data_IF_771667051154
#
_entry.id   IF_771667051154
#
_cell.length_a   1.000
_cell.length_b   1.000
_cell.length_c   1.000
_cell.angle_alpha   90.00
_cell.angle_beta   90.00
_cell.angle_gamma   90.00
#
_symmetry.space_group_name_H-M   'P 1'
#
loop_
_entity.id
_entity.type
_entity.pdbx_description
1 polymer ?
#
# COMPACT_ATOMS: atom_id res chain seq x y z
N UNK A 1 11.91 -2.03 -8.33
CA UNK A 1 12.42 -2.06 -7.68
C UNK A 1 11.61 -2.60 -5.88
N UNK A 2 10.29 -2.08 -6.08
CA UNK A 2 9.78 -1.12 -4.75
C UNK A 2 8.61 -2.93 -5.03
N UNK A 3 8.20 -3.17 -5.79
CA UNK A 3 7.30 -3.87 -6.74
C UNK A 3 7.77 -5.41 -6.26
N UNK A 4 8.92 -5.84 -6.76
CA UNK A 4 10.05 -6.92 -6.49
C UNK A 4 10.16 -7.18 -5.08
N UNK A 5 10.90 -6.23 -4.69
CA UNK A 5 10.65 -6.30 -3.14
C UNK A 5 9.90 -6.61 -1.97
N UNK A 6 8.46 -5.99 -2.18
CA UNK A 6 7.26 -6.54 -1.79
C UNK A 6 6.92 -7.76 -2.39
N UNK A 7 7.07 -7.89 -4.07
CA UNK A 7 7.12 -9.25 -4.31
C UNK A 7 8.00 -10.31 -3.03
N UNK A 8 9.25 -9.89 -2.97
CA UNK A 8 9.95 -11.33 -2.32
C UNK A 8 10.03 -11.11 -0.59
N UNK A 9 10.18 -9.83 -0.34
CA UNK A 9 9.36 -9.90 1.32
C UNK A 9 8.02 -10.62 1.60
N UNK A 10 7.48 -10.40 0.84
CA UNK A 10 5.97 -11.33 1.14
C UNK A 10 5.94 -12.16 0.63
N UNK A 11 6.16 -13.43 -0.40
CA UNK A 11 6.43 -14.84 -0.68
C UNK A 11 6.22 -15.61 0.25
N UNK A 12 5.72 -16.34 0.42
CA UNK A 12 5.15 -17.58 1.19
C UNK A 12 6.48 -18.25 1.46
N UNK A 13 6.96 -18.64 2.44
CA UNK A 13 8.36 -19.38 2.87
C UNK A 13 9.69 -18.97 2.89
N UNK A 14 9.71 -17.74 3.37
CA UNK A 14 11.11 -16.75 3.32
C UNK A 14 10.78 -16.10 4.75
N UNK A 15 11.41 -17.19 5.69
CA UNK A 15 11.46 -16.65 7.42
C UNK A 15 10.94 -17.15 8.42
N UNK A 16 10.16 -18.36 8.28
CA UNK A 16 9.91 -18.74 9.05
C UNK A 16 8.23 -18.28 9.91
N UNK A 17 7.97 -17.16 9.23
CA UNK A 17 6.49 -16.53 9.77
C UNK A 17 5.86 -15.80 8.27
N UNK A 18 5.57 -16.70 7.78
CA UNK A 18 4.76 -16.12 6.45
C UNK A 18 3.73 -15.31 6.39
N UNK A 19 4.00 -14.57 5.92
CA UNK A 19 2.34 -12.91 5.41
C UNK A 19 1.38 -14.39 5.44
N UNK A 20 0.29 -13.96 5.89
CA UNK A 20 -0.93 -15.27 5.66
C UNK A 20 -1.43 -14.91 4.23
N UNK A 21 -2.01 -13.95 4.15
CA UNK A 21 -2.52 -13.59 2.46
C UNK A 21 -2.14 -12.47 2.27
N UNK A 22 -1.76 -12.08 1.11
CA UNK A 22 -1.73 -11.26 0.35
C UNK A 22 -2.64 -10.71 -0.74
N UNK A 23 -2.86 -9.19 -0.79
CA UNK A 23 -3.44 -9.09 -1.84
C UNK A 23 -2.92 -7.71 -2.21
N UNK A 24 -2.65 -7.23 -3.74
CA UNK A 24 -2.03 -6.23 -4.47
C UNK A 24 -2.93 -5.37 -5.23
N UNK A 25 -3.07 -3.63 -5.08
CA UNK A 25 -3.69 -3.11 -5.96
C UNK A 25 -2.54 -2.32 -6.55
N UNK A 26 -3.18 -2.02 -7.78
CA UNK A 26 -2.87 -0.40 -8.23
C UNK A 26 -3.54 0.17 -8.39
N UNK A 27 -3.45 1.86 -8.42
CA UNK A 27 -4.55 3.10 -8.61
C UNK A 27 -4.08 3.55 -9.31
N UNK A 28 -4.99 4.26 -10.27
CA UNK A 28 -4.63 5.38 -11.06
C UNK A 28 -5.97 6.29 -10.75
N UNK A 29 -6.88 6.31 -11.80
CA UNK A 29 -8.23 6.95 -11.96
C UNK A 29 -9.22 5.94 -11.71
N UNK A 30 -8.82 4.74 -11.73
CA UNK A 30 -9.32 3.50 -11.07
C UNK A 30 -8.30 2.66 -10.09
N UNK A 31 -9.34 1.41 -10.06
CA UNK A 31 -7.98 0.47 -8.89
C UNK A 31 -8.23 -1.00 -9.89
N UNK A 32 -6.78 -1.62 -10.00
CA UNK A 32 -6.65 -2.81 -10.85
C UNK A 32 -6.09 -3.87 -9.66
N UNK A 33 -6.63 -4.49 -9.89
CA UNK A 33 -5.74 -5.83 -8.80
C UNK A 33 -4.80 -6.71 -9.48
N UNK A 34 -3.80 -6.40 -8.56
CA UNK A 34 -2.66 -7.23 -9.38
C UNK A 34 -2.43 -8.35 -8.61
N UNK A 35 -3.16 -8.69 -7.51
CA UNK A 35 -2.87 -10.05 -7.21
C UNK A 35 -2.65 -11.24 -7.78
N UNK A 36 -3.33 -11.32 -8.95
CA UNK A 36 -3.05 -12.89 -9.94
C UNK A 36 -1.38 -12.86 -10.15
N UNK A 37 -1.03 -11.45 -10.35
CA UNK A 37 0.56 -10.86 -10.79
C UNK A 37 1.54 -11.73 -9.87
N UNK A 38 0.95 -11.42 -8.44
CA UNK A 38 1.79 -11.32 -7.22
C UNK A 38 1.30 -13.16 -7.23
N UNK A 39 1.23 -13.78 -7.72
CA UNK A 39 1.20 -15.46 -7.47
C UNK A 39 2.10 -15.90 -7.94
N UNK A 40 2.98 -15.21 -9.44
CA UNK A 40 3.99 -15.56 -10.02
C UNK A 40 4.82 -15.81 -9.21
N UNK A 41 6.13 -16.75 -8.93
CA UNK A 41 6.85 -17.28 -8.23
C UNK A 41 8.66 -16.61 -8.58
N UNK A 42 8.28 -16.50 -10.19
CA UNK A 42 9.76 -15.31 -10.53
C UNK A 42 9.03 -13.61 -10.48
N UNK A 43 10.29 -12.69 -10.36
CA UNK A 43 9.95 -11.51 -10.30
C UNK A 43 9.54 -11.09 -11.58
N UNK A 44 10.30 -11.08 -12.74
CA UNK A 44 10.12 -10.97 -13.68
C UNK A 44 9.20 -11.06 -14.40
N UNK A 45 8.63 -12.27 -14.37
CA UNK A 45 7.13 -12.77 -14.76
C UNK A 45 6.20 -12.03 -13.96
N UNK A 46 5.93 -11.93 -12.58
CA UNK A 46 5.33 -10.88 -11.63
C UNK A 46 5.32 -9.46 -12.45
N UNK A 47 6.41 -8.78 -12.66
CA UNK A 47 6.44 -7.37 -12.91
C UNK A 47 5.92 -7.52 -14.80
N UNK A 48 6.04 -8.56 -15.59
CA UNK A 48 5.15 -8.44 -16.87
C UNK A 48 3.69 -8.63 -16.81
N UNK A 49 3.46 -9.54 -16.04
CA UNK A 49 1.50 -9.86 -16.00
C UNK A 49 0.98 -8.30 -15.03
N UNK A 50 1.88 -7.70 -14.30
CA UNK A 50 1.34 -6.53 -13.32
C UNK A 50 1.55 -5.46 -13.84
N UNK A 51 2.49 -5.33 -15.51
CA UNK A 51 2.53 -4.12 -16.39
C UNK A 51 1.52 -4.42 -17.35
N UNK A 52 0.89 -5.67 -17.75
CA UNK A 52 0.36 -5.84 -18.75
C UNK A 52 -1.53 -5.62 -18.14
N UNK A 53 -1.51 -5.57 -16.78
CA UNK A 53 -3.12 -5.42 -15.98
C UNK A 53 -3.07 -3.79 -16.02
N UNK A 54 -2.11 -3.48 -15.79
CA UNK A 54 -2.18 -1.81 -15.22
C UNK A 54 -2.18 -0.76 -16.78
N UNK A 55 -3.42 -0.72 -17.03
CA UNK A 55 -3.56 -0.10 -18.38
C UNK A 55 -3.76 1.69 -18.32
N UNK A 56 -3.91 2.06 -17.66
CA UNK A 56 -3.81 3.52 -17.14
C UNK A 56 -3.00 4.12 -16.27
N UNK A 57 -1.74 4.59 -16.84
CA UNK A 57 -0.63 5.34 -16.40
C UNK A 57 -1.01 6.73 -16.58
N UNK A 58 -1.85 7.23 -17.46
CA UNK A 58 -1.30 8.89 -17.74
C UNK A 58 -2.67 9.48 -16.98
N UNK A 59 -3.84 8.61 -16.76
CA UNK A 59 -5.18 9.77 -16.37
C UNK A 59 -4.97 10.35 -15.07
N UNK A 60 -3.69 10.89 -14.34
CA UNK A 60 -4.17 10.60 -12.95
C UNK A 60 -4.25 10.12 -11.97
N UNK A 61 -3.96 10.44 -10.61
CA UNK A 61 -4.20 9.85 -9.11
C UNK A 61 -5.55 10.23 -8.35
N UNK A 62 -6.29 9.25 -8.55
CA UNK A 62 -7.73 9.80 -8.03
C UNK A 62 -7.78 8.42 -6.40
N UNK A 63 -6.68 8.78 -5.82
CA UNK A 63 -6.91 8.09 -4.55
C UNK A 63 -8.47 7.51 -3.70
N UNK A 64 -9.05 8.66 -3.46
CA UNK A 64 -10.60 8.24 -2.97
C UNK A 64 -11.30 7.33 -3.39
N UNK A 65 -11.57 7.53 -4.95
CA UNK A 65 -12.68 6.67 -5.40
C UNK A 65 -11.73 5.60 -5.82
N UNK A 66 -10.58 4.92 -6.06
CA UNK A 66 -9.67 3.66 -5.37
C UNK A 66 -10.08 2.98 -4.43
N UNK A 67 -10.15 4.11 -3.40
CA UNK A 67 -10.11 3.21 -1.85
C UNK A 67 -11.67 3.11 -1.69
N UNK A 68 -12.90 3.93 -2.65
CA UNK A 68 -14.47 3.72 -2.59
C UNK A 68 -14.74 2.08 -3.03
N UNK A 69 -13.70 2.27 -4.38
CA UNK A 69 -13.54 1.09 -4.98
C UNK A 69 -13.50 -0.04 -4.20
N UNK A 70 -11.89 0.20 -3.48
CA UNK A 70 -11.59 -1.12 -3.06
C UNK A 70 -12.37 -1.30 -1.71
N UNK A 71 -13.39 -0.56 -0.87
CA UNK A 71 -14.28 -0.81 0.43
C UNK A 71 -14.98 -1.80 -0.21
N UNK A 72 -15.67 -1.26 -1.28
CA UNK A 72 -17.32 -1.49 -2.22
C UNK A 72 -16.85 -2.95 -2.56
N UNK A 73 -15.94 -3.72 -3.30
CA UNK A 73 -15.49 -4.52 -3.98
C UNK A 73 -14.89 -6.02 -3.15
N UNK A 74 -14.18 -5.22 -2.13
CA UNK A 74 -12.84 -6.13 -1.51
C UNK A 74 -13.15 -5.88 0.01
N UNK A 75 -13.31 -4.96 0.35
CA UNK A 75 -13.44 -4.67 2.38
C UNK A 75 -13.54 -6.03 3.00
N UNK A 76 -15.25 -6.90 2.52
CA UNK A 76 -15.85 -7.75 3.16
C UNK A 76 -14.49 -8.96 3.36
N UNK A 77 -13.52 -9.21 2.38
CA UNK A 77 -12.73 -10.08 2.32
C UNK A 77 -11.48 -9.50 2.60
N UNK A 78 -11.03 -8.93 2.59
CA UNK A 78 -10.08 -8.26 2.75
C UNK A 78 -9.48 -7.56 4.10
N UNK A 79 -10.19 -6.57 4.49
CA UNK A 79 -9.88 -5.12 5.36
C UNK A 79 -10.42 -6.19 6.97
N UNK A 80 -9.63 -6.10 8.12
CA UNK A 80 -9.82 -6.50 9.28
C UNK A 80 -9.11 -6.06 10.11
N UNK A 81 -9.66 -6.25 11.58
CA UNK A 81 -8.24 -6.20 12.85
C UNK A 81 -6.75 -6.31 12.57
N UNK A 82 -6.76 -7.35 11.81
CA UNK A 82 -5.53 -8.43 11.38
C UNK A 82 -4.81 -7.62 10.43
N UNK A 83 -5.35 -6.78 9.68
CA UNK A 83 -4.91 -6.45 8.23
C UNK A 83 -3.92 -5.52 8.41
N UNK A 84 -2.72 -5.59 7.76
CA UNK A 84 -1.87 -4.57 7.27
C UNK A 84 -1.94 -3.98 6.03
N UNK A 85 -2.56 -2.55 6.18
CA UNK A 85 -2.71 -2.09 4.59
C UNK A 85 -1.11 -0.87 4.44
N UNK A 86 -0.57 -1.30 3.36
CA UNK A 86 0.70 -0.38 2.79
C UNK A 86 0.37 0.27 1.65
N UNK A 87 0.07 1.77 1.90
CA UNK A 87 -0.52 2.22 0.78
C UNK A 87 0.99 3.55 0.09
N UNK A 88 0.99 2.96 -0.72
CA UNK A 88 2.58 3.94 -1.80
C UNK A 88 1.70 4.96 -2.21
N UNK A 89 2.40 6.05 -2.31
CA UNK A 89 1.81 7.20 -3.03
C UNK A 89 3.57 8.48 -2.46
N UNK A 90 3.08 9.11 -3.29
CA UNK A 90 3.42 10.55 -3.31
C UNK A 90 2.95 11.59 -2.44
N UNK A 91 1.82 11.05 -2.91
CA UNK A 91 0.73 11.92 -1.92
C UNK A 91 -0.15 13.15 -2.63
N UNK A 92 0.17 12.77 -4.08
CA UNK A 92 -0.36 13.75 -5.61
C UNK A 92 -2.05 13.19 -5.14
N UNK A 93 -2.74 13.82 -5.28
CA UNK A 93 -3.96 13.26 -5.44
C UNK A 93 -4.53 14.45 -6.30
N UNK A 94 -5.21 13.83 -7.56
CA UNK A 94 -6.46 15.40 -8.53
C UNK A 94 -8.06 14.31 -8.21
N UNK A 95 -7.83 14.10 -7.08
CA UNK A 95 -9.65 13.29 -7.03
C UNK A 95 -10.53 14.94 -5.55
N UNK A 96 -11.54 14.50 -5.60
CA UNK A 96 -11.78 15.03 -4.32
C UNK A 96 -11.31 14.56 -2.60
N UNK A 97 -11.01 15.72 -2.45
CA UNK A 97 -9.95 15.78 -0.74
C UNK A 97 -11.16 15.24 0.29
N UNK A 98 -12.35 15.34 0.11
CA UNK A 98 -13.65 14.85 1.19
C UNK A 98 -13.23 12.96 0.85
N UNK A 99 -13.87 12.81 -0.51
CA UNK A 99 -13.58 11.57 -0.74
C UNK A 99 -12.88 10.42 -0.20
N UNK A 100 -11.05 11.40 -0.27
CA UNK A 100 -9.90 10.99 0.46
C UNK A 100 -9.99 10.68 2.11
N UNK A 101 -10.33 11.88 2.20
CA UNK A 101 -10.94 11.87 3.87
C UNK A 101 -11.81 10.69 4.48
N UNK A 102 -12.95 11.01 3.75
CA UNK A 102 -13.86 9.67 4.00
C UNK A 102 -13.39 8.21 3.81
N UNK A 103 -12.55 7.78 2.85
CA UNK A 103 -11.95 6.19 2.88
C UNK A 103 -11.08 6.10 3.02
N UNK A 104 -10.05 6.66 3.66
CA UNK A 104 -8.67 6.75 4.56
C UNK A 104 -9.23 6.60 6.24
N UNK A 105 -10.37 7.67 6.43
CA UNK A 105 -11.08 7.37 8.21
C UNK A 105 -11.93 5.89 8.06
N UNK A 106 -12.30 5.73 6.94
CA UNK A 106 -13.08 4.24 7.04
C UNK A 106 -12.02 3.64 7.11
N UNK A 107 -10.69 3.20 6.67
CA UNK A 107 -9.64 2.17 6.54
C UNK A 107 -9.11 2.31 7.94
N UNK A 108 -8.60 3.44 8.31
CA UNK A 108 -8.11 3.14 9.90
C UNK A 108 -8.73 2.75 10.72
N UNK A 109 -10.24 2.90 10.66
CA UNK A 109 -11.36 2.29 12.03
C UNK A 109 -11.19 1.02 11.60
N UNK A 110 -10.64 0.11 10.29
CA UNK A 110 -11.34 -1.20 10.52
C UNK A 110 -10.17 -2.18 10.07
N UNK A 111 -9.19 -1.13 9.70
CA UNK A 111 -7.72 -2.39 9.09
C UNK A 111 -7.11 -2.60 10.80
N UNK A 112 -6.33 -3.37 10.70
CA UNK A 112 -5.26 -3.37 12.26
C UNK A 112 -4.07 -2.24 12.12
N UNK A 113 -4.15 -1.87 10.85
CA UNK A 113 -2.68 -1.14 10.72
C UNK A 113 -2.50 -0.53 9.57
N UNK A 114 -2.35 0.95 9.15
CA UNK A 114 -2.72 1.43 7.68
C UNK A 114 -1.36 2.40 7.96
N UNK A 115 -0.28 1.89 6.97
CA UNK A 115 1.33 2.92 6.72
C UNK A 115 1.09 3.17 5.32
N UNK A 116 1.74 4.71 5.47
CA UNK A 116 1.87 5.53 4.19
C UNK A 116 3.24 5.58 3.50
N UNK A 117 3.60 4.63 2.65
CA UNK A 117 5.00 4.87 2.16
C UNK A 117 5.26 5.62 1.18
N UNK A 118 5.78 6.50 1.69
CA UNK A 118 6.09 7.91 0.67
C UNK A 118 7.47 7.78 0.19
N UNK A 119 7.54 7.90 -1.20
CA UNK A 119 9.15 8.27 -1.66
C UNK A 119 9.50 9.26 -1.57
N UNK A 120 8.67 10.56 -1.87
CA UNK A 120 9.34 11.82 -1.37
C UNK A 120 9.99 12.16 -0.17
N UNK A 121 10.11 11.26 0.85
CA UNK A 121 10.71 11.21 2.23
C UNK A 121 12.46 10.98 1.84
N UNK A 122 12.87 10.69 0.74
CA UNK A 122 14.47 10.57 0.37
C UNK A 122 14.39 12.20 -0.05
N UNK A 123 13.84 13.27 0.12
CA UNK A 123 14.31 14.91 0.12
C UNK A 123 14.26 15.32 1.72
N UNK A 124 15.26 15.89 1.80
CA UNK A 124 15.18 16.32 2.79
C UNK A 124 14.84 17.85 3.52
N UNK A 125 14.10 18.01 4.23
CA UNK A 125 13.10 18.69 4.32
C UNK A 125 11.49 19.08 3.99
N UNK A 126 11.70 17.38 3.21
CA UNK A 126 10.02 17.46 2.66
C UNK A 126 8.84 17.20 3.67
N UNK A 127 7.93 18.18 3.69
CA UNK A 127 6.78 18.20 4.24
C UNK A 127 5.56 17.80 3.45
N UNK A 128 4.45 17.49 3.79
CA UNK A 128 3.39 16.44 2.98
C UNK A 128 2.36 18.13 3.26
N UNK A 129 2.58 19.11 2.32
CA UNK A 129 2.05 20.26 2.29
C UNK A 129 0.74 20.08 1.02
N UNK A 130 0.99 19.27 -0.03
CA UNK A 130 -0.07 18.57 -0.94
C UNK A 130 -1.64 18.32 -0.30
N UNK A 131 -2.21 18.34 -0.50
CA UNK A 131 -3.86 18.53 0.26
C UNK A 131 -4.00 16.76 0.35
N UNK A 132 -3.65 15.83 -0.77
CA UNK A 132 -3.95 14.58 -0.62
C UNK A 132 -3.18 13.87 0.52
N UNK A 133 -1.89 14.57 0.24
CA UNK A 133 0.01 14.49 1.52
C UNK A 133 -0.79 14.54 3.06
N UNK A 134 -1.72 15.72 2.85
CA UNK A 134 -1.90 16.21 4.50
C UNK A 134 -2.99 15.16 4.93
N UNK A 135 -3.98 14.61 4.11
CA UNK A 135 -5.15 14.11 4.39
C UNK A 135 -4.22 12.72 4.79
N UNK A 136 -3.24 11.67 3.82
CA UNK A 136 -3.18 11.05 4.09
C UNK A 136 -1.96 10.84 5.49
N UNK A 137 -1.16 12.22 5.70
CA UNK A 137 -0.20 11.83 7.05
C UNK A 137 -1.19 11.89 8.33
N UNK A 138 -2.56 12.61 8.35
CA UNK A 138 -3.33 12.42 9.98
C UNK A 138 -4.17 11.26 9.43
N UNK A 139 -3.92 10.84 8.76
CA UNK A 139 -5.36 8.99 8.72
C UNK A 139 -3.94 7.98 8.63
N UNK A 140 -2.85 8.02 8.16
CA UNK A 140 -1.91 6.91 8.67
C UNK A 140 -2.03 6.33 9.87
N UNK A 141 -1.16 5.19 10.36
CA UNK A 141 -0.52 4.87 11.81
C UNK A 141 0.71 5.38 11.72
N UNK A 142 1.38 5.67 10.57
CA UNK A 142 3.02 5.99 10.36
C UNK A 142 2.94 6.28 8.68
N UNK A 143 4.42 6.74 8.73
CA UNK A 143 4.73 7.12 7.53
C UNK A 143 6.18 6.61 7.48
N UNK A 144 6.44 5.89 6.29
CA UNK A 144 8.03 5.35 6.23
C UNK A 144 8.72 5.60 4.66
N UNK A 145 9.83 6.28 4.60
CA UNK A 145 10.45 6.15 3.45
C UNK A 145 10.50 4.79 2.72
N UNK A 146 10.86 4.89 1.26
CA UNK A 146 10.56 3.24 -0.02
C UNK A 146 11.85 3.78 -0.62
N UNK A 147 12.94 4.58 -0.38
CA UNK A 147 13.19 4.95 -2.00
C UNK A 147 15.35 4.37 -1.51
N UNK A 148 15.60 3.74 -0.84
CA UNK A 148 16.70 3.23 -0.52
C UNK A 148 16.53 1.81 0.24
N UNK A 149 17.89 0.82 0.45
CA UNK A 149 17.63 -0.18 1.33
C UNK A 149 17.29 -0.24 2.57
N UNK A 150 18.04 0.44 3.46
CA UNK A 150 17.43 0.87 4.39
C UNK A 150 16.42 1.13 4.74
N UNK A 151 15.79 2.05 4.16
CA UNK A 151 13.99 1.88 4.24
C UNK A 151 13.21 1.19 3.84
N UNK A 152 13.97 0.54 2.90
CA UNK A 152 13.07 -1.32 2.63
C UNK A 152 13.80 -2.73 4.19
N UNK A 153 14.86 -2.28 4.34
CA UNK A 153 14.77 -3.06 6.07
C UNK A 153 13.93 -3.06 6.98
N UNK A 154 13.99 -1.19 7.36
CA UNK A 154 12.88 -0.53 8.20
C UNK A 154 11.29 -1.22 7.94
N UNK A 155 11.14 -1.31 6.78
CA UNK A 155 9.50 -1.63 6.28
C UNK A 155 9.45 -2.97 6.31
N UNK A 156 10.41 -3.83 6.52
CA UNK A 156 10.65 -5.34 6.67
C UNK A 156 10.36 -5.31 8.58
N UNK A 157 10.93 -5.04 9.21
CA UNK A 157 11.07 -4.66 10.50
C UNK A 157 9.18 -4.58 10.97
N UNK A 158 8.96 -3.18 10.29
CA UNK A 158 7.79 -2.86 10.67
C UNK A 158 6.35 -4.03 10.19
N UNK A 159 6.52 -4.40 9.17
CA UNK A 159 5.79 -5.43 8.78
C UNK A 159 5.74 -6.53 9.57
N UNK A 160 7.04 -7.11 10.11
CA UNK A 160 7.40 -8.48 10.94
C UNK A 160 7.15 -7.62 12.38
N UNK A 161 7.11 -6.67 12.96
CA UNK A 161 6.70 -6.15 14.22
C UNK A 161 5.33 -6.06 14.31
N UNK A 162 4.33 -6.21 13.29
CA UNK A 162 3.08 -6.01 13.29
C UNK A 162 2.15 -7.36 13.15
N UNK A 163 2.80 -8.02 12.09
CA UNK A 163 2.38 -9.65 12.04
C UNK A 163 2.77 -10.06 13.61
N UNK A 164 3.48 -10.35 14.14
CA UNK A 164 3.76 -11.44 15.49
C UNK A 164 2.39 -10.85 16.18
N UNK A 165 2.06 -12.13 16.86
CA UNK A 165 0.90 -12.34 17.76
C UNK A 165 1.50 -11.18 19.22
N UNK A 166 0.61 -10.56 19.88
CA UNK A 166 1.00 -9.82 20.49
C UNK A 166 0.31 -11.22 21.78
N UNK A 167 1.63 -11.25 22.40
CA UNK A 167 1.43 -12.47 23.87
C UNK A 167 0.51 -11.61 24.83
N UNK A 168 -0.59 -11.99 24.95
CA UNK A 168 -0.89 -11.04 26.21
C UNK A 168 -0.55 -12.48 26.98
#
# INVERSE_FOLDING_TARGET
LLLTFLHAATAPGQGGQGVGRRDMFAFGTGLTDLTPAFRHADGDAMLAHASAAITDFAGGTRLGEALHQLRRQHARRLVGRRTLVLLISDGLDTGEPAALLQELGWLRRHCGQLLWLNPLLRYEGYRPTARGAEVLHRHAHGMLAVHNLESLQQLAHSIAAVLQPQRR
#
